data_IF_540718663084
#
_entry.id   IF_540718663084
#
_cell.length_a   1.000
_cell.length_b   1.000
_cell.length_c   1.000
_cell.angle_alpha   90.00
_cell.angle_beta   90.00
_cell.angle_gamma   90.00
#
_symmetry.space_group_name_H-M   'P 1'
#
loop_
_entity.id
_entity.type
_entity.pdbx_description
1 polymer ?
#
# COMPACT_ATOMS: atom_id res chain seq x y z
N UNK A 1 -28.89 22.16 2.29
CA UNK A 1 -28.88 21.02 1.12
C UNK A 1 -27.06 21.12 0.52
N UNK A 2 -25.88 20.68 1.17
CA UNK A 2 -25.09 20.65 0.20
C UNK A 2 -24.41 19.83 -0.62
N UNK A 3 -25.12 19.77 -1.86
CA UNK A 3 -24.65 18.69 -3.15
C UNK A 3 -22.91 19.07 -3.42
N UNK A 4 -22.39 18.28 -2.48
CA UNK A 4 -20.81 18.12 -2.80
C UNK A 4 -20.78 17.54 -4.32
N UNK A 5 -20.29 18.23 -5.14
CA UNK A 5 -20.43 17.94 -6.51
C UNK A 5 -19.17 16.48 -6.46
N UNK A 6 -19.44 15.85 -7.34
CA UNK A 6 -18.25 14.85 -7.76
C UNK A 6 -17.41 15.04 -7.81
N UNK A 7 -16.63 16.30 -8.71
CA UNK A 7 -15.90 16.72 -9.04
C UNK A 7 -15.08 16.97 -7.48
N UNK A 8 -15.83 17.65 -6.71
CA UNK A 8 -14.72 18.28 -4.97
C UNK A 8 -14.39 16.97 -4.56
N UNK A 9 -14.94 15.83 -4.69
CA UNK A 9 -14.18 14.53 -3.99
C UNK A 9 -13.28 13.99 -4.61
N UNK A 10 -13.71 13.76 -5.66
CA UNK A 10 -12.56 13.23 -6.97
C UNK A 10 -10.82 14.51 -6.70
N UNK A 11 -11.22 15.51 -6.31
CA UNK A 11 -9.85 16.07 -6.23
C UNK A 11 -9.26 15.80 -4.97
N UNK A 12 -10.24 15.81 -3.98
CA UNK A 12 -9.39 15.80 -2.91
C UNK A 12 -9.24 13.73 -2.97
N UNK A 13 -9.59 13.11 -3.40
CA UNK A 13 -9.63 11.49 -3.58
C UNK A 13 -8.24 11.37 -4.29
N UNK A 14 -7.45 12.06 -5.41
CA UNK A 14 -6.68 11.71 -6.61
C UNK A 14 -5.35 11.84 -5.33
N UNK A 15 -5.14 13.00 -4.45
CA UNK A 15 -3.44 12.98 -3.54
C UNK A 15 -3.68 11.66 -3.33
N UNK A 16 -4.79 11.24 -2.08
CA UNK A 16 -4.93 9.94 -1.37
C UNK A 16 -4.68 8.60 -2.00
N UNK A 17 -4.78 8.33 -3.01
CA UNK A 17 -5.10 7.40 -3.96
C UNK A 17 -3.31 7.29 -5.12
N UNK A 18 -3.26 8.61 -5.20
CA UNK A 18 -1.98 8.79 -5.56
C UNK A 18 -0.69 8.24 -4.35
N UNK A 19 -0.65 8.63 -3.79
CA UNK A 19 -0.15 8.23 -2.24
C UNK A 19 0.07 6.54 -1.85
N UNK A 20 -1.59 6.13 -2.27
CA UNK A 20 -1.76 4.85 -1.42
C UNK A 20 -0.95 4.34 -2.66
N UNK A 21 -1.30 4.32 -3.91
CA UNK A 21 -0.88 3.31 -4.75
C UNK A 21 0.35 3.64 -5.01
N UNK A 22 1.25 4.59 -5.00
CA UNK A 22 3.06 4.58 -4.66
C UNK A 22 3.73 4.09 -3.86
N UNK A 23 2.64 3.58 -2.53
CA UNK A 23 3.21 2.89 -0.99
C UNK A 23 3.39 1.99 -2.17
N UNK A 24 1.84 1.18 -2.58
CA UNK A 24 1.63 -0.02 -2.74
C UNK A 24 3.10 -0.64 -3.80
N UNK A 25 3.46 0.00 -4.94
CA UNK A 25 3.86 -0.46 -6.22
C UNK A 25 5.39 -0.47 -5.58
N UNK A 26 5.63 0.87 -4.54
CA UNK A 26 6.77 1.00 -3.41
C UNK A 26 7.36 -0.18 -2.81
N UNK A 27 6.24 -0.98 -2.11
CA UNK A 27 6.32 -2.13 -1.30
C UNK A 27 6.54 -3.47 -2.29
N UNK A 28 5.96 -3.72 -3.15
CA UNK A 28 5.64 -4.71 -4.37
C UNK A 28 6.47 -5.07 -5.01
N UNK A 29 7.59 -3.99 -5.69
CA UNK A 29 8.57 -3.74 -5.69
C UNK A 29 9.73 -4.33 -4.53
N UNK A 30 9.90 -3.62 -3.60
CA UNK A 30 10.26 -4.00 -2.93
C UNK A 30 10.82 -5.67 -2.40
N UNK A 31 8.93 -6.01 -2.33
CA UNK A 31 9.08 -7.30 -1.71
C UNK A 31 9.19 -7.90 -3.07
N UNK A 32 9.59 -8.16 -4.23
CA UNK A 32 10.57 -8.89 -4.95
C UNK A 32 11.56 -9.18 -5.08
N UNK A 33 12.47 -7.94 -4.56
CA UNK A 33 13.87 -7.86 -4.03
C UNK A 33 14.64 -8.61 -3.37
N UNK A 34 13.59 -8.26 -2.21
CA UNK A 34 14.48 -8.46 -0.20
C UNK A 34 13.66 -9.97 -0.10
N UNK A 35 14.76 -9.95 0.47
CA UNK A 35 14.27 -11.90 1.40
C UNK A 35 12.89 -11.22 2.50
N UNK A 36 12.10 -12.38 2.68
CA UNK A 36 10.36 -11.76 3.35
C UNK A 36 10.98 -12.47 4.33
N UNK A 37 10.46 -11.65 5.88
CA UNK A 37 10.84 -12.40 6.83
C UNK A 37 9.55 -12.88 6.96
N UNK A 38 9.38 -14.16 8.38
CA UNK A 38 7.93 -14.73 8.88
C UNK A 38 6.78 -15.78 7.84
N UNK A 39 6.60 -14.78 6.39
CA UNK A 39 5.47 -15.37 5.87
C UNK A 39 6.33 -15.32 4.22
N UNK A 40 5.54 -15.80 3.14
CA UNK A 40 5.82 -16.64 2.05
C UNK A 40 5.78 -15.30 1.02
N UNK A 41 6.73 -15.11 -0.04
CA UNK A 41 6.58 -13.25 -0.81
C UNK A 41 4.99 -13.15 -1.44
N UNK A 42 3.97 -13.88 -2.02
CA UNK A 42 2.44 -14.20 -1.76
C UNK A 42 1.63 -14.03 -1.31
N UNK A 43 2.06 -14.24 0.44
CA UNK A 43 1.10 -13.72 1.25
C UNK A 43 1.44 -12.58 1.73
N UNK A 44 2.48 -11.84 1.92
CA UNK A 44 2.74 -10.03 1.50
C UNK A 44 2.28 -9.72 0.22
N UNK A 45 2.30 -9.87 -0.33
CA UNK A 45 1.75 -9.11 -1.63
C UNK A 45 0.30 -8.99 -1.38
N UNK A 46 -0.62 -10.51 -0.63
CA UNK A 46 -2.21 -10.49 -0.49
C UNK A 46 -2.26 -8.99 0.43
N UNK A 47 -1.02 -9.10 1.46
CA UNK A 47 -1.62 -7.91 2.55
C UNK A 47 -1.55 -6.89 2.29
N UNK A 48 -0.60 -6.13 1.44
CA UNK A 48 0.12 -5.03 0.63
C UNK A 48 -1.43 -4.56 -0.16
N UNK A 49 -2.07 -5.50 -0.57
CA UNK A 49 -2.68 -5.13 -2.12
C UNK A 49 -4.45 -4.63 -1.19
N UNK A 50 -4.65 -5.81 -0.20
CA UNK A 50 -5.85 -6.15 0.41
C UNK A 50 -5.90 -4.95 1.72
N UNK A 51 -4.54 -4.85 2.30
CA UNK A 51 -4.64 -3.93 3.11
C UNK A 51 -4.42 -2.78 3.20
N UNK A 52 -5.01 -1.72 2.25
CA UNK A 52 -4.46 -0.38 1.92
C UNK A 52 -3.17 -0.14 2.10
N UNK A 53 -3.30 0.84 3.13
CA UNK A 53 -2.32 1.70 3.83
C UNK A 53 -1.64 0.96 5.10
N UNK A 54 -2.58 0.11 5.62
CA UNK A 54 -2.09 -0.83 7.01
C UNK A 54 -1.25 -1.94 6.33
N UNK A 55 -1.48 -2.36 5.04
CA UNK A 55 -0.66 -3.18 4.42
C UNK A 55 0.98 -2.79 3.97
N UNK A 56 0.84 -2.34 3.46
CA UNK A 56 2.10 -1.77 2.98
C UNK A 56 3.21 -1.20 4.26
N UNK A 57 2.80 -0.57 5.49
CA UNK A 57 2.74 0.05 6.71
C UNK A 57 3.85 -1.67 7.76
N UNK A 58 2.79 -2.85 7.69
CA UNK A 58 3.13 -3.43 8.32
C UNK A 58 4.20 -4.20 7.53
N UNK A 59 3.86 -4.61 6.02
CA UNK A 59 5.14 -4.94 5.82
C UNK A 59 6.46 -4.63 5.69
N UNK A 60 6.64 -2.92 5.39
CA UNK A 60 7.76 -2.32 5.39
C UNK A 60 8.59 -2.44 7.19
N UNK A 61 7.29 -2.67 8.01
CA UNK A 61 8.02 -2.91 9.50
C UNK A 61 8.55 -3.89 9.89
N UNK A 62 7.85 -5.43 9.45
CA UNK A 62 7.47 -6.60 9.72
C UNK A 62 8.13 -7.81 9.27
N UNK A 63 7.91 -7.20 7.94
CA UNK A 63 7.88 -8.65 6.23
C UNK A 63 9.12 -8.37 5.76
N UNK A 64 9.83 -6.90 6.02
CA UNK A 64 11.57 -7.13 5.72
C UNK A 64 12.17 -7.37 6.74
N UNK A 65 13.52 -8.56 6.28
CA UNK A 65 14.36 -8.95 6.68
C UNK A 65 15.29 -7.69 6.82
N UNK A 66 15.90 -6.67 7.97
CA UNK A 66 16.30 -5.63 7.99
C UNK A 66 17.67 -6.53 8.26
N UNK A 67 18.50 -6.72 6.92
CA UNK A 67 19.80 -6.81 7.42
C UNK A 67 20.20 -5.93 8.73
#
# INVERSE_FOLDING_TARGET
MTNMTSTEILQIAIPILVIQLSLMVFCLYKLSKDTVKYLPKWFWALVIVFGQLLGPIVYLILGREKE
#
